data_IF_374387857950
#
_entry.id   IF_374387857950
#
_cell.length_a   1.000
_cell.length_b   1.000
_cell.length_c   1.000
_cell.angle_alpha   90.00
_cell.angle_beta   90.00
_cell.angle_gamma   90.00
#
_symmetry.space_group_name_H-M   'P 1'
#
loop_
_entity.id
_entity.type
_entity.pdbx_description
1 polymer ?
#
# COMPACT_ATOMS: atom_id res chain seq x y z
N UNK A 1 -19.22 6.54 -1.67
CA UNK A 1 -18.31 7.05 -0.74
C UNK A 1 -16.69 6.29 -0.46
N UNK A 2 -15.89 6.84 -0.95
CA UNK A 2 -14.26 6.15 -1.12
C UNK A 2 -13.89 5.22 0.42
N UNK A 3 -13.98 4.28 0.36
CA UNK A 3 -12.51 3.69 2.11
C UNK A 3 -11.70 4.26 2.67
N UNK A 4 -11.11 5.15 1.56
CA UNK A 4 -10.02 6.05 2.11
C UNK A 4 -10.02 7.10 1.53
N UNK A 5 -10.02 8.51 2.12
CA UNK A 5 -9.91 9.89 1.45
C UNK A 5 -8.57 10.00 1.74
N UNK A 6 -7.81 10.62 1.09
CA UNK A 6 -6.58 11.76 1.33
C UNK A 6 -6.45 12.82 2.00
N UNK A 7 -5.61 13.32 3.05
CA UNK A 7 -5.51 14.31 4.07
C UNK A 7 -4.53 14.65 3.64
N UNK A 8 -4.29 15.63 4.08
CA UNK A 8 -3.07 16.85 3.84
C UNK A 8 -1.93 16.04 5.02
N UNK A 9 -2.72 15.36 6.38
CA UNK A 9 -1.84 14.87 7.30
C UNK A 9 -1.14 13.34 6.80
N UNK A 10 -1.48 13.10 5.82
CA UNK A 10 -0.76 11.92 5.24
C UNK A 10 0.75 11.64 4.54
N UNK A 11 0.59 13.74 4.41
CA UNK A 11 2.14 13.79 3.97
C UNK A 11 3.11 13.29 4.36
N UNK A 12 4.19 12.91 3.62
CA UNK A 12 5.18 12.47 4.06
C UNK A 12 6.46 13.67 3.67
N UNK A 13 5.98 14.63 3.47
CA UNK A 13 6.73 15.72 2.69
C UNK A 13 7.71 15.96 1.56
N UNK A 14 7.58 14.74 0.96
CA UNK A 14 8.19 14.16 -0.15
C UNK A 14 6.89 14.40 -1.48
N UNK A 15 6.80 15.47 -2.33
CA UNK A 15 6.06 15.35 -3.49
C UNK A 15 5.79 14.10 -4.47
N UNK A 16 7.15 13.72 -4.46
CA UNK A 16 6.92 12.23 -5.38
C UNK A 16 6.76 11.15 -4.11
N UNK A 17 6.34 10.89 -3.45
CA UNK A 17 6.24 9.87 -2.25
C UNK A 17 4.60 9.94 -2.11
N UNK A 18 4.03 11.03 -2.25
CA UNK A 18 3.04 11.86 -1.83
C UNK A 18 2.09 11.35 -2.72
N UNK A 19 2.85 11.82 -4.24
CA UNK A 19 1.73 10.80 -5.21
C UNK A 19 1.77 9.79 -5.49
N UNK A 20 2.87 8.57 -5.02
CA UNK A 20 3.03 7.38 -5.07
C UNK A 20 1.64 6.46 -4.44
N UNK A 21 1.58 7.92 -2.98
CA UNK A 21 0.89 7.13 -1.87
C UNK A 21 -0.63 7.60 -2.21
N UNK A 22 -0.93 8.58 -3.35
CA UNK A 22 -2.51 9.12 -3.34
C UNK A 22 -3.02 7.92 -4.65
N UNK A 23 -1.88 7.57 -5.26
CA UNK A 23 -2.40 6.53 -6.22
C UNK A 23 -2.55 5.37 -5.60
N UNK A 24 -2.02 4.88 -4.88
CA UNK A 24 -2.67 3.50 -3.86
C UNK A 24 -3.72 3.75 -3.22
N UNK A 25 -4.13 4.96 -2.62
CA UNK A 25 -5.46 5.33 -2.40
C UNK A 25 -6.70 5.13 -3.18
N UNK A 26 -6.22 5.70 -4.55
CA UNK A 26 -6.84 5.58 -5.55
C UNK A 26 -7.41 3.91 -5.88
N UNK A 27 -6.31 3.19 -5.96
CA UNK A 27 -6.27 1.75 -6.10
C UNK A 27 -7.13 1.05 -5.28
N UNK A 28 -6.33 1.43 -3.84
CA UNK A 28 -7.56 1.00 -2.22
C UNK A 28 -9.45 0.97 -3.17
N UNK A 29 -9.62 1.93 -3.31
CA UNK A 29 -10.74 2.89 -3.17
C UNK A 29 -11.32 2.02 -4.77
N UNK A 30 -10.74 2.07 -5.83
CA UNK A 30 -11.13 1.21 -6.75
C UNK A 30 -11.53 -0.21 -6.47
N UNK A 31 -10.71 -0.72 -6.22
CA UNK A 31 -11.42 -2.21 -5.61
C UNK A 31 -12.32 -2.12 -4.33
N UNK A 32 -12.05 -1.24 -3.78
CA UNK A 32 -13.26 -1.52 -2.57
C UNK A 32 -14.69 -1.09 -3.48
N UNK A 33 -15.06 -0.62 -4.56
CA UNK A 33 -16.07 -0.26 -5.44
C UNK A 33 -16.43 -1.49 -5.93
N UNK A 34 -15.56 -2.31 -6.84
CA UNK A 34 -15.59 -3.41 -7.52
C UNK A 34 -16.20 -4.32 -6.39
N UNK A 35 -15.44 -4.48 -5.21
CA UNK A 35 -16.62 -5.85 -4.25
C UNK A 35 -17.70 -4.84 -3.58
N UNK A 36 -17.65 -4.01 -3.25
CA UNK A 36 -18.79 -3.65 -3.14
C UNK A 36 -20.63 -3.30 -3.72
N UNK A 37 -19.98 -3.33 -5.15
CA UNK A 37 -20.98 -3.26 -6.34
C UNK A 37 -21.63 -4.87 -7.04
N UNK A 38 -20.52 -6.10 -5.80
CA UNK A 38 -20.65 -7.07 -6.65
C UNK A 38 -19.94 -7.68 -7.74
N UNK A 39 -19.35 -7.18 -8.40
CA UNK A 39 -18.63 -7.05 -9.63
C UNK A 39 -17.98 -8.95 -9.52
N UNK A 40 -18.08 -9.45 -10.72
CA UNK A 40 -18.03 -10.78 -10.58
C UNK A 40 -16.04 -10.75 -10.59
N UNK A 41 -16.00 -12.29 -10.16
CA UNK A 41 -14.11 -12.55 -9.53
C UNK A 41 -13.42 -11.65 -9.91
N UNK A 42 -13.56 -11.97 -11.44
CA UNK A 42 -12.48 -11.62 -12.67
C UNK A 42 -11.85 -10.55 -12.85
N UNK A 43 -13.00 -9.17 -12.13
CA UNK A 43 -12.95 -7.69 -11.64
C UNK A 43 -12.08 -8.12 -10.87
N UNK A 44 -12.42 -8.22 -9.54
CA UNK A 44 -11.59 -8.32 -8.21
C UNK A 44 -10.30 -8.50 -8.58
N UNK A 45 -9.70 -9.95 -9.46
CA UNK A 45 -8.65 -10.03 -9.54
C UNK A 45 -7.43 -9.41 -9.78
N UNK A 46 -8.12 -8.81 -11.49
CA UNK A 46 -7.67 -7.83 -12.10
C UNK A 46 -6.83 -6.55 -11.19
N UNK A 47 -7.94 -5.97 -10.18
CA UNK A 47 -7.85 -4.96 -9.40
C UNK A 47 -6.86 -5.23 -8.14
N UNK A 48 -6.96 -6.60 -7.50
CA UNK A 48 -5.49 -7.63 -7.17
C UNK A 48 -4.50 -7.22 -8.09
N UNK A 49 -3.81 -7.73 -8.80
CA UNK A 49 -3.12 -8.17 -9.39
C UNK A 49 -2.45 -6.33 -9.70
N UNK A 50 -3.19 -5.17 -10.12
CA UNK A 50 -2.83 -3.77 -10.47
C UNK A 50 -2.24 -3.47 -8.91
N UNK A 51 -3.45 -3.75 -8.16
CA UNK A 51 -2.67 -2.99 -6.77
C UNK A 51 -1.16 -3.85 -6.21
N UNK A 52 -1.28 -4.86 -6.21
CA UNK A 52 0.27 -5.62 -5.98
C UNK A 52 1.36 -5.04 -7.00
N UNK A 53 0.88 -4.83 -8.10
CA UNK A 53 2.20 -4.48 -8.90
C UNK A 53 2.22 -2.84 -9.06
N UNK A 54 1.23 -2.20 -8.11
CA UNK A 54 1.77 -1.09 -8.51
C UNK A 54 2.48 -0.78 -6.43
N UNK A 55 2.43 -1.53 -5.98
CA UNK A 55 2.28 -1.13 -4.66
C UNK A 55 4.29 -2.13 -4.47
N UNK A 56 4.90 -3.40 -5.42
CA UNK A 56 6.26 -3.54 -5.23
C UNK A 56 7.01 -2.27 -6.10
N UNK A 57 6.57 -1.62 -7.26
CA UNK A 57 6.70 -0.20 -7.87
C UNK A 57 7.27 1.05 -6.71
N UNK A 58 6.01 0.95 -6.08
CA UNK A 58 6.45 2.16 -5.05
C UNK A 58 7.30 1.48 -3.92
N UNK A 59 7.55 0.25 -3.52
CA UNK A 59 8.62 0.17 -2.58
C UNK A 59 9.93 0.07 -2.84
N UNK A 60 10.09 -0.44 -4.57
CA UNK A 60 11.01 -0.17 -5.15
C UNK A 60 11.97 0.89 -5.18
N UNK A 61 10.76 2.11 -5.58
CA UNK A 61 11.14 3.52 -5.50
C UNK A 61 11.71 4.05 -4.39
N UNK A 62 10.61 3.49 -2.75
CA UNK A 62 11.51 3.72 -1.76
C UNK A 62 12.55 3.33 -1.30
N UNK A 63 12.62 2.16 -1.64
CA UNK A 63 14.30 1.19 -1.53
C UNK A 63 15.10 1.80 -2.48
N UNK A 64 15.18 2.07 -2.69
CA UNK A 64 16.26 3.32 -3.97
C UNK A 64 16.68 4.03 -3.26
N UNK A 65 15.42 4.80 -2.34
CA UNK A 65 15.85 6.37 -1.97
C UNK A 65 16.87 6.00 -0.30
N UNK A 66 15.95 5.15 0.03
CA UNK A 66 16.69 4.75 1.47
C UNK A 66 18.20 4.24 1.32
N UNK A 67 18.24 3.59 0.37
CA UNK A 67 19.77 2.79 -0.29
C UNK A 67 20.76 4.00 -0.70
N UNK A 68 20.24 5.62 -1.63
CA UNK A 68 20.98 6.41 -1.26
C UNK A 68 21.34 7.19 -0.04
N UNK A 69 20.58 7.93 0.52
CA UNK A 69 20.72 8.46 1.72
C UNK A 69 21.25 7.05 3.04
N UNK A 70 21.56 6.33 2.86
CA UNK A 70 22.17 4.60 3.62
C UNK A 70 21.24 4.78 5.17
N UNK A 71 19.89 4.94 4.80
CA UNK A 71 18.89 5.07 5.90
C UNK A 71 19.50 3.62 6.73
N UNK A 72 19.80 4.30 8.07
CA UNK A 72 20.04 3.14 8.91
C UNK A 72 19.03 2.22 9.54
N UNK A 73 17.60 2.19 9.10
CA UNK A 73 16.67 0.77 9.43
C UNK A 73 16.63 0.06 8.13
N UNK A 74 17.19 0.36 6.78
CA UNK A 74 16.44 0.30 5.69
C UNK A 74 15.90 -1.24 5.81
N UNK A 75 17.01 -2.16 6.44
CA UNK A 75 16.90 -3.96 6.13
C UNK A 75 15.49 -3.70 7.07
N UNK A 76 15.11 -3.42 8.02
CA UNK A 76 14.04 -3.58 8.93
C UNK A 76 12.67 -2.83 8.00
N UNK A 77 13.04 -1.86 7.16
CA UNK A 77 11.88 -1.72 6.33
C UNK A 77 11.50 -2.19 4.99
N UNK A 78 12.38 -2.83 4.34
CA UNK A 78 12.52 -4.04 3.88
C UNK A 78 12.08 -5.18 4.04
N UNK A 79 11.76 -5.79 5.47
CA UNK A 79 11.22 -7.13 5.96
C UNK A 79 9.80 -6.56 5.92
N UNK A 80 9.44 -5.06 6.09
CA UNK A 80 7.80 -4.72 6.13
C UNK A 80 7.27 -4.99 4.78
N UNK A 81 8.21 -4.37 3.79
CA UNK A 81 7.70 -4.63 2.24
C UNK A 81 7.01 -6.06 1.65
N UNK A 82 8.46 -6.67 2.33
CA UNK A 82 8.14 -8.24 2.26
C UNK A 82 6.81 -8.62 2.74
N UNK A 83 6.39 -8.34 4.13
CA UNK A 83 5.64 -9.27 4.98
C UNK A 83 4.56 -8.71 4.06
N UNK A 84 4.24 -7.67 3.85
CA UNK A 84 2.74 -6.67 2.93
C UNK A 84 2.47 -7.40 1.83
N UNK A 85 3.36 -7.51 1.08
CA UNK A 85 3.28 -8.38 -0.18
C UNK A 85 3.03 -9.63 -0.24
N UNK A 86 3.70 -10.40 0.90
CA UNK A 86 3.02 -11.74 1.26
C UNK A 86 1.80 -11.88 1.23
N UNK A 87 1.20 -10.72 2.52
CA UNK A 87 -0.66 -10.91 3.12
C UNK A 87 -1.03 -10.04 2.12
N UNK A 88 -0.71 -9.74 0.87
CA UNK A 88 -1.63 -9.06 0.15
C UNK A 88 -1.81 -10.34 -1.15
N UNK A 89 -0.49 -11.14 -1.22
CA UNK A 89 -0.69 -12.30 -1.81
C UNK A 89 -1.70 -13.42 -1.62
N UNK A 90 -1.04 -13.56 -0.01
CA UNK A 90 -2.46 -14.68 0.38
C UNK A 90 -4.04 -14.24 0.72
N UNK A 91 -4.08 -12.86 0.56
CA UNK A 91 -5.49 -12.62 0.13
C UNK A 91 -6.20 -12.67 -0.88
N UNK A 92 -5.34 -12.71 -2.07
CA UNK A 92 -5.64 -13.32 -3.30
C UNK A 92 -6.18 -14.31 -3.29
N UNK A 93 -5.26 -15.53 -2.76
CA UNK A 93 -5.34 -16.44 -3.12
C UNK A 93 -7.01 -17.24 -1.86
N UNK A 94 -7.24 -16.42 -1.15
CA UNK A 94 -8.09 -16.50 -0.35
C UNK A 94 -9.79 -16.16 -0.98
N UNK A 95 -9.41 -14.99 -1.76
CA UNK A 95 -10.60 -14.43 -2.51
C UNK A 95 -11.22 -15.72 -3.97
N UNK A 96 -9.99 -16.09 -4.29
CA UNK A 96 -10.37 -16.93 -5.28
C UNK A 96 -11.01 -18.32 -5.23
N UNK A 97 -10.77 -18.34 -3.57
CA UNK A 97 -11.06 -19.78 -2.73
C UNK A 97 -13.21 -19.79 -2.79
N UNK A 98 -13.54 -18.31 -3.17
CA UNK A 98 -15.18 -18.08 -3.23
C UNK A 98 -15.52 -17.83 -1.68
N UNK A 99 -14.70 -17.22 -0.28
CA UNK A 99 -15.33 -17.12 0.48
C UNK A 99 -15.58 -15.52 0.91
N UNK A 100 -17.06 -15.66 1.30
CA UNK A 100 -17.62 -14.18 1.33
C UNK A 100 -17.24 -13.04 2.14
N UNK A 101 -16.53 -14.38 3.55
CA UNK A 101 -16.10 -13.59 4.62
C UNK A 101 -14.84 -12.64 4.48
N UNK A 102 -14.00 -13.44 3.37
CA UNK A 102 -12.16 -12.80 3.37
C UNK A 102 -12.12 -11.34 3.06
N UNK A 103 -13.46 -10.82 2.19
CA UNK A 103 -13.49 -9.34 2.04
C UNK A 103 -13.74 -8.21 2.93
N UNK A 104 -14.45 -8.60 3.82
CA UNK A 104 -13.93 -7.51 5.35
C UNK A 104 -13.16 -7.05 5.69
N UNK A 105 -12.34 -8.61 5.99
CA UNK A 105 -10.77 -8.23 6.45
C UNK A 105 -10.10 -8.01 6.02
N UNK A 106 -9.94 -8.17 4.68
CA UNK A 106 -9.12 -7.82 3.93
C UNK A 106 -8.99 -6.15 3.61
N UNK A 107 -10.36 -5.38 3.23
CA UNK A 107 -10.56 -4.22 3.48
C UNK A 107 -9.83 -3.37 4.66
N UNK A 108 -10.04 -4.31 5.78
CA UNK A 108 -9.75 -3.54 7.15
C UNK A 108 -7.83 -3.48 7.21
N UNK A 109 -7.35 -4.78 6.59
CA UNK A 109 -6.32 -5.24 6.08
C UNK A 109 -5.74 -3.56 5.42
N UNK A 110 -5.87 -3.79 3.97
CA UNK A 110 -5.26 -2.69 3.27
C UNK A 110 -5.45 -1.40 4.09
N UNK A 111 -6.86 -0.55 4.53
CA UNK A 111 -6.47 0.55 5.36
C UNK A 111 -5.49 0.46 6.52
N UNK A 112 -5.30 -0.90 7.20
CA UNK A 112 -4.11 -0.50 8.32
C UNK A 112 -2.95 -0.68 7.77
N UNK A 113 -2.81 -1.45 6.77
CA UNK A 113 -1.54 -1.42 5.98
C UNK A 113 -1.11 -0.05 5.50
N UNK A 114 -2.14 0.65 4.38
CA UNK A 114 -1.93 2.52 4.01
C UNK A 114 -1.57 2.78 5.37
N UNK A 115 -2.29 2.87 6.53
CA UNK A 115 -2.65 3.97 7.93
C UNK A 115 -1.12 3.62 8.64
N UNK A 116 -0.50 2.61 8.54
CA UNK A 116 0.50 2.15 9.38
C UNK A 116 1.49 2.13 9.20
N UNK A 117 2.52 1.41 7.53
CA UNK A 117 3.53 1.77 6.98
C UNK A 117 3.45 2.55 6.04
N UNK A 118 2.24 2.37 5.24
CA UNK A 118 2.76 4.12 4.37
C UNK A 118 2.66 5.31 4.91
N UNK A 119 2.34 5.75 6.00
CA UNK A 119 2.61 6.88 6.23
C UNK A 119 2.99 6.91 7.68
N UNK A 120 3.35 6.01 8.44
CA UNK A 120 4.11 6.07 10.05
C UNK A 120 5.77 5.43 9.54
N UNK A 121 5.97 4.59 8.99
CA UNK A 121 7.11 4.13 8.41
C UNK A 121 7.89 4.92 7.49
N UNK A 122 7.38 5.30 6.13
CA UNK A 122 8.02 5.86 5.22
C UNK A 122 8.06 7.36 5.81
N UNK A 123 7.56 7.99 6.61
CA UNK A 123 7.57 9.24 7.39
C UNK A 123 9.45 9.21 7.93
N UNK A 124 9.72 7.98 8.30
CA UNK A 124 10.81 7.74 9.12
C UNK A 124 11.99 8.16 8.05
N UNK A 125 12.32 7.50 6.68
CA UNK A 125 12.90 7.77 5.86
C UNK A 125 12.86 9.45 5.21
N UNK A 126 11.66 9.61 4.98
CA UNK A 126 11.37 11.24 4.50
C UNK A 126 11.74 12.01 5.64
N UNK A 127 11.86 11.93 7.19
CA UNK A 127 12.44 12.81 8.18
C UNK A 127 13.69 12.67 7.55
N UNK A 128 14.54 11.40 7.75
CA UNK A 128 15.94 11.48 8.26
C UNK A 128 16.64 11.96 6.66
N UNK A 129 15.91 11.95 5.15
CA UNK A 129 16.11 12.61 4.22
C UNK A 129 16.02 13.66 4.36
N UNK A 130 15.60 14.58 4.77
CA UNK A 130 14.91 16.02 5.13
C UNK A 130 16.44 16.66 5.93
N UNK A 131 16.70 15.63 7.18
CA UNK A 131 17.85 16.17 7.47
C UNK A 131 19.56 16.46 7.24
N UNK A 132 19.65 15.95 5.47
CA UNK A 132 20.70 15.89 5.45
C UNK A 132 20.57 16.88 4.35
N UNK A 133 19.69 17.99 4.54
CA UNK A 133 20.34 19.05 3.90
C UNK A 133 20.46 20.21 4.44
#
# INVERSE_FOLDING_TARGET
MPLIKWRDSYSVNNEKIDQEHMKLVELINEMFGIVKDKKGIDAVNDAMEELIHYTEVHFSDEEAIMEKIQFPFMEEHQQKHRQLIEQITEFKERVNSADEGVRPDFYKFLRGWLINHVLEEDMKYCEYLATMD
#
